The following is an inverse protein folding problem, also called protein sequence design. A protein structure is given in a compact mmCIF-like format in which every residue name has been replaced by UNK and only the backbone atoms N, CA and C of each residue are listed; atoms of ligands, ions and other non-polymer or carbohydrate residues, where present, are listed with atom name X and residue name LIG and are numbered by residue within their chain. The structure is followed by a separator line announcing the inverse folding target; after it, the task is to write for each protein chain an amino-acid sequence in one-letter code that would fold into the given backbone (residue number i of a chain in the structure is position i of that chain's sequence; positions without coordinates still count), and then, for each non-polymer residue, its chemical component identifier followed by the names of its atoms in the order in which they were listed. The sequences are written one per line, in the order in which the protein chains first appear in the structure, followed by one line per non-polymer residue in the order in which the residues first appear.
data_IF_815334027542
#
_entry.id   IF_815334027542
#
_cell.length_a   1.000
_cell.length_b   1.000
_cell.length_c   1.000
_cell.angle_alpha   90.00
_cell.angle_beta   90.00
_cell.angle_gamma   90.00
#
_symmetry.space_group_name_H-M   'P 1'
#
loop_
_entity.id
_entity.type
_entity.pdbx_description
1 polymer ?
#
# COMPACT_ATOMS: atom_id res chain seq x y z
N UNK A 1 13.88 -3.17 -18.73
CA UNK A 1 14.06 -1.89 -17.36
C UNK A 1 15.55 -1.94 -16.57
N UNK A 2 14.91 -0.99 -15.47
CA UNK A 2 15.96 -0.79 -15.19
C UNK A 2 15.26 -0.09 -13.65
N UNK A 3 15.42 -0.77 -12.88
CA UNK A 3 14.99 -0.76 -11.05
C UNK A 3 14.89 -2.06 -10.51
N UNK A 4 14.10 -1.64 -10.01
CA UNK A 4 13.71 -3.02 -9.05
C UNK A 4 13.17 -3.96 -9.28
N UNK A 5 12.99 -4.76 -10.29
CA UNK A 5 12.42 -6.02 -11.22
C UNK A 5 11.93 -7.19 -9.91
N UNK A 6 12.05 -7.05 -9.04
CA UNK A 6 11.87 -8.33 -8.03
C UNK A 6 10.34 -7.84 -7.42
N UNK A 7 10.36 -6.85 -7.10
CA UNK A 7 9.02 -5.83 -6.37
C UNK A 7 8.16 -6.09 -7.68
N UNK A 8 7.95 -5.70 -8.75
CA UNK A 8 7.28 -5.77 -9.86
C UNK A 8 5.99 -7.31 -9.12
N UNK A 9 4.74 -6.69 -9.53
CA UNK A 9 3.39 -7.74 -9.23
C UNK A 9 3.70 -7.98 -10.45
N UNK A 10 2.97 -9.60 -10.66
CA UNK A 10 2.78 -9.85 -12.16
C UNK A 10 1.38 -9.38 -12.24
N UNK A 11 1.28 -9.15 -13.75
CA UNK A 11 0.25 -8.76 -14.25
C UNK A 11 -1.41 -9.63 -13.86
N UNK A 12 -1.80 -9.64 -13.71
CA UNK A 12 -2.94 -9.92 -13.56
C UNK A 12 -4.42 -10.14 -14.67
N UNK A 13 -4.34 -11.45 -14.72
CA UNK A 13 -5.18 -11.85 -15.96
C UNK A 13 -6.67 -11.93 -15.83
N UNK A 14 -7.78 -11.53 -16.20
CA UNK A 14 -9.20 -11.80 -16.10
C UNK A 14 -9.17 -12.86 -17.28
N UNK A 15 -9.04 -14.49 -17.43
CA UNK A 15 -9.21 -15.11 -17.85
C UNK A 15 -10.58 -15.52 -17.70
N UNK A 16 -11.37 -15.73 -18.79
CA UNK A 16 -12.53 -16.29 -18.73
C UNK A 16 -13.19 -17.52 -18.66
N UNK A 17 -13.99 -18.22 -18.17
CA UNK A 17 -14.46 -19.28 -17.78
C UNK A 17 -14.16 -20.63 -19.02
N UNK A 18 -14.50 -20.18 -20.08
CA UNK A 18 -13.89 -20.86 -20.98
C UNK A 18 -12.38 -21.42 -21.18
N UNK A 19 -11.70 -21.11 -20.68
CA UNK A 19 -9.98 -21.18 -20.80
C UNK A 19 -9.74 -22.00 -18.95
N UNK A 20 -8.69 -22.97 -19.06
CA UNK A 20 -7.72 -23.21 -18.40
C UNK A 20 -6.71 -22.77 -18.09
N UNK A 21 -5.85 -22.36 -17.22
CA UNK A 21 -4.84 -21.14 -17.27
C UNK A 21 -3.80 -21.99 -16.20
N UNK A 22 -2.43 -22.24 -16.32
CA UNK A 22 -1.59 -22.78 -16.03
C UNK A 22 -0.33 -22.18 -15.76
N UNK A 23 -0.23 -21.61 -14.47
CA UNK A 23 0.76 -21.04 -14.11
C UNK A 23 2.32 -21.41 -14.38
N UNK A 24 3.43 -20.91 -14.97
CA UNK A 24 4.76 -21.00 -15.21
C UNK A 24 5.39 -20.14 -13.81
N UNK A 25 6.65 -20.78 -13.99
CA UNK A 25 7.98 -19.93 -13.04
C UNK A 25 7.78 -18.74 -13.79
N UNK A 26 8.05 -17.64 -13.12
CA UNK A 26 8.64 -16.05 -13.61
C UNK A 26 9.80 -16.58 -13.94
N UNK A 27 10.45 -15.88 -14.89
CA UNK A 27 12.33 -16.23 -15.12
C UNK A 27 12.00 -14.28 -14.70
N UNK A 28 13.28 -14.07 -13.52
CA UNK A 28 13.66 -12.66 -13.49
C UNK A 28 15.24 -12.83 -13.83
N UNK A 29 15.98 -11.79 -14.95
CA UNK A 29 17.38 -12.02 -15.22
C UNK A 29 17.71 -10.69 -14.78
N UNK A 30 18.69 -10.48 -13.90
CA UNK A 30 19.00 -8.93 -13.43
C UNK A 30 20.47 -8.99 -12.97
N UNK A 31 20.84 -7.92 -14.13
CA UNK A 31 22.48 -7.09 -14.49
C UNK A 31 22.90 -5.91 -13.61
N UNK A 32 23.50 -6.20 -12.41
CA UNK A 32 24.38 -4.24 -11.85
C UNK A 32 25.18 -4.73 -12.72
N UNK A 33 24.98 -2.96 -13.08
CA UNK A 33 26.42 -2.75 -13.62
C UNK A 33 26.44 -0.99 -13.36
N UNK A 34 27.35 -0.53 -12.47
CA UNK A 34 28.33 1.08 -12.52
C UNK A 34 26.28 1.16 -11.35
N UNK A 35 26.41 0.84 -10.39
CA UNK A 35 25.39 0.57 -9.38
C UNK A 35 23.86 1.07 -10.05
N UNK A 36 23.29 1.11 -11.22
CA UNK A 36 22.38 0.60 -11.97
C UNK A 36 21.78 -0.81 -12.29
N UNK A 37 20.89 -0.59 -12.31
CA UNK A 37 20.34 -2.06 -12.04
C UNK A 37 19.13 -2.56 -12.58
N UNK A 38 19.91 -3.18 -14.06
CA UNK A 38 18.60 -3.59 -15.60
C UNK A 38 18.38 -5.02 -15.07
N UNK A 39 17.63 -5.27 -15.98
CA UNK A 39 16.97 -6.74 -16.21
C UNK A 39 16.21 -6.44 -16.89
N UNK A 40 15.40 -7.92 -17.51
CA UNK A 40 14.23 -8.50 -17.78
C UNK A 40 13.06 -9.39 -17.10
N UNK A 41 12.00 -9.51 -16.83
CA UNK A 41 11.45 -9.92 -16.26
C UNK A 41 10.35 -10.86 -17.25
N UNK A 42 10.46 -12.31 -17.53
CA UNK A 42 9.41 -12.77 -18.29
C UNK A 42 8.93 -13.77 -17.30
N UNK A 43 7.07 -13.70 -17.96
CA UNK A 43 6.38 -14.41 -17.31
C UNK A 43 5.60 -15.42 -18.20
N UNK A 44 5.39 -16.57 -18.00
CA UNK A 44 4.97 -17.33 -19.52
C UNK A 44 3.72 -18.09 -18.61
N UNK A 45 2.67 -18.15 -19.75
CA UNK A 45 1.30 -18.77 -18.82
C UNK A 45 0.36 -19.90 -20.42
N UNK A 46 0.31 -20.85 -19.80
CA UNK A 46 -0.24 -21.72 -20.81
C UNK A 46 -1.85 -21.55 -20.83
N UNK A 47 -2.78 -21.50 -21.56
CA UNK A 47 -3.91 -21.23 -21.96
C UNK A 47 -4.23 -22.25 -22.98
N UNK A 48 -5.33 -23.01 -21.93
CA UNK A 48 -5.94 -24.35 -22.54
C UNK A 48 -7.63 -24.27 -22.91
N UNK A 49 -8.37 -24.35 -24.30
CA UNK A 49 -9.08 -23.66 -24.43
C UNK A 49 -10.39 -25.34 -24.09
N UNK A 50 -11.51 -24.68 -23.39
CA UNK A 50 -12.30 -25.83 -22.52
C UNK A 50 -13.41 -26.53 -23.14
N UNK A 51 -13.85 -25.04 -24.65
CA UNK A 51 -14.72 -25.32 -25.82
C UNK A 51 -14.32 -24.77 -27.05
N UNK A 52 -14.83 -25.24 -28.30
CA UNK A 52 -14.49 -24.57 -29.30
C UNK A 52 -15.12 -23.64 -29.32
N UNK A 53 -14.83 -22.02 -30.63
CA UNK A 53 -15.60 -21.00 -31.36
C UNK A 53 -14.41 -20.28 -31.34
N UNK A 54 -14.59 -19.45 -31.68
CA UNK A 54 -13.95 -17.78 -31.72
C UNK A 54 -14.17 -16.83 -30.28
N UNK A 55 -13.04 -16.94 -29.74
CA UNK A 55 -12.52 -15.63 -29.18
C UNK A 55 -11.74 -15.10 -28.97
N UNK A 56 -11.96 -13.92 -28.21
CA UNK A 56 -10.60 -12.51 -28.27
C UNK A 56 -10.44 -12.88 -26.87
N UNK A 57 -8.83 -12.47 -26.78
CA UNK A 57 -8.30 -12.53 -25.47
C UNK A 57 -7.92 -10.85 -25.66
N UNK A 58 -8.45 -10.55 -24.04
CA UNK A 58 -8.63 -9.05 -24.19
C UNK A 58 -7.03 -8.66 -23.70
N UNK A 59 -6.68 -7.55 -24.35
CA UNK A 59 -5.74 -6.38 -24.47
C UNK A 59 -5.19 -6.30 -22.69
N UNK A 60 -4.13 -6.77 -22.38
CA UNK A 60 -3.59 -7.02 -21.23
C UNK A 60 -2.54 -5.41 -20.81
N UNK A 61 -3.50 -4.70 -19.61
CA UNK A 61 -2.86 -3.63 -19.24
C UNK A 61 -1.88 -4.01 -18.48
N UNK A 62 -0.96 -3.45 -18.11
CA UNK A 62 0.02 -3.26 -17.44
C UNK A 62 0.89 -1.61 -16.79
N UNK A 63 0.27 -1.11 -15.57
CA UNK A 63 0.64 -0.16 -14.44
C UNK A 63 2.48 -0.30 -13.96
N UNK A 64 3.41 1.11 -14.32
CA UNK A 64 5.04 0.62 -13.67
C UNK A 64 5.14 2.73 -12.91
N UNK A 65 5.81 2.56 -12.42
CA UNK A 65 6.00 3.87 -12.33
C UNK A 65 7.50 4.43 -12.51
N UNK A 66 7.46 5.19 -13.83
CA UNK A 66 8.49 6.21 -14.34
C UNK A 66 9.60 7.08 -13.66
N UNK A 67 10.27 7.00 -13.04
CA UNK A 67 11.14 7.90 -12.00
C UNK A 67 11.78 9.33 -12.75
N UNK A 68 11.92 8.87 -13.99
CA UNK A 68 12.30 10.15 -15.19
C UNK A 68 11.12 11.02 -14.51
N UNK A 69 9.65 10.63 -15.52
CA UNK A 69 8.70 11.42 -15.92
C UNK A 69 7.80 11.67 -13.85
N UNK A 70 8.29 11.10 -13.07
CA UNK A 70 7.49 10.85 -11.30
C UNK A 70 6.14 10.77 -11.72
N UNK A 71 5.63 9.68 -12.99
CA UNK A 71 4.63 9.56 -13.03
C UNK A 71 4.26 8.03 -12.99
N UNK A 72 3.05 7.15 -12.98
CA UNK A 72 2.73 6.08 -13.32
C UNK A 72 2.17 6.18 -14.66
N UNK A 73 2.84 5.15 -15.74
CA UNK A 73 2.52 5.10 -16.82
C UNK A 73 1.81 3.30 -17.09
N UNK A 74 0.89 3.69 -17.88
CA UNK A 74 0.41 2.45 -18.24
C UNK A 74 0.36 1.96 -19.87
N UNK A 75 1.04 0.72 -19.89
CA UNK A 75 1.07 0.13 -21.13
C UNK A 75 0.01 -0.69 -21.28
N UNK A 76 -0.34 -1.45 -22.70
CA UNK A 76 -1.29 -2.12 -23.07
C UNK A 76 -1.37 -2.92 -23.95
N UNK A 77 -1.39 -4.32 -24.27
CA UNK A 77 -0.95 -5.27 -25.82
C UNK A 77 -2.15 -4.90 -26.59
N UNK A 78 -1.68 -5.47 -27.51
CA UNK A 78 -3.44 -5.89 -28.77
C UNK A 78 -4.07 -6.90 -28.29
N UNK A 79 -5.41 -7.33 -28.60
CA UNK A 79 -6.22 -7.87 -28.28
C UNK A 79 -5.91 -9.24 -29.53
N UNK A 80 -5.73 -10.37 -28.87
CA UNK A 80 -5.60 -11.86 -29.59
C UNK A 80 -6.93 -11.85 -30.04
N UNK A 81 -7.15 -12.39 -31.44
CA UNK A 81 -8.40 -13.11 -31.76
C UNK A 81 -7.92 -14.64 -31.94
N UNK A 82 -8.43 -15.44 -31.37
CA UNK A 82 -8.63 -17.02 -31.33
C UNK A 82 -9.30 -17.86 -32.00
N UNK A 83 -9.51 -18.48 -33.53
CA UNK A 83 -10.36 -19.32 -33.37
C UNK A 83 -9.87 -20.91 -33.09
N UNK A 84 -10.43 -21.61 -32.44
CA UNK A 84 -10.62 -22.58 -31.60
C UNK A 84 -11.30 -24.31 -32.37
N UNK A 85 -11.25 -24.92 -32.95
CA UNK A 85 -11.77 -26.08 -33.66
C UNK A 85 -12.66 -26.58 -32.79
N UNK A 86 -13.54 -27.24 -32.75
CA UNK A 86 -14.85 -28.23 -32.23
C UNK A 86 -14.29 -29.68 -32.81
N UNK A 87 -13.87 -30.45 -31.86
CA UNK A 87 -14.30 -32.02 -32.37
C UNK A 87 -15.39 -32.43 -31.91
N UNK A 88 -16.13 -32.88 -33.08
CA UNK A 88 -17.59 -33.37 -33.13
C UNK A 88 -17.51 -34.82 -31.78
N UNK A 89 -16.91 -35.47 -31.03
CA UNK A 89 -16.55 -36.74 -30.16
C UNK A 89 -16.81 -36.06 -28.39
N UNK A 90 -16.47 -34.95 -28.46
CA UNK A 90 -16.59 -34.80 -26.98
C UNK A 90 -17.62 -33.77 -26.23
N UNK A 91 -18.69 -33.81 -26.73
CA UNK A 91 -19.54 -33.64 -25.78
C UNK A 91 -19.89 -34.35 -24.49
N UNK A 92 -19.23 -34.88 -23.35
CA UNK A 92 -19.08 -35.24 -22.10
C UNK A 92 -19.12 -33.57 -21.05
N UNK A 93 -20.09 -33.85 -20.74
CA UNK A 93 -20.18 -32.51 -19.48
C UNK A 93 -18.92 -33.03 -18.89
N UNK A 94 -17.67 -32.40 -18.27
CA UNK A 94 -16.65 -32.40 -17.51
C UNK A 94 -17.51 -31.41 -16.11
N UNK A 95 -17.87 -32.53 -15.42
CA UNK A 95 -18.30 -31.74 -14.38
C UNK A 95 -17.56 -31.00 -13.64
N UNK A 96 -18.05 -29.72 -13.19
CA UNK A 96 -16.95 -28.54 -12.72
C UNK A 96 -17.71 -28.55 -10.97
N UNK A 97 -16.39 -29.65 -10.62
CA UNK A 97 -16.53 -29.86 -9.22
C UNK A 97 -15.40 -28.27 -9.11
N UNK A 98 -16.34 -27.64 -9.10
CA UNK A 98 -15.37 -25.93 -8.52
C UNK A 98 -15.09 -26.80 -6.94
N UNK A 99 -13.66 -26.62 -6.82
CA UNK A 99 -12.73 -26.92 -5.52
C UNK A 99 -13.77 -25.79 -4.42
N UNK A 100 -14.89 -26.86 -3.48
CA UNK A 100 -15.70 -26.15 -2.58
C UNK A 100 -14.31 -25.91 -1.25
N UNK A 101 -13.57 -25.35 -1.70
CA UNK A 101 -12.31 -24.49 -0.69
C UNK A 101 -13.13 -24.47 0.28
N UNK A 102 -13.96 -25.24 1.59
CA UNK A 102 -13.89 -25.42 2.76
C UNK A 102 -13.14 -24.82 3.34
N UNK A 103 -13.00 -23.79 3.62
CA UNK A 103 -11.91 -23.13 3.88
C UNK A 103 -12.60 -22.60 5.49
N UNK A 104 -11.98 -23.98 6.26
CA UNK A 104 -12.11 -23.45 8.18
C UNK A 104 -11.87 -22.35 8.37
N UNK A 105 -12.81 -22.23 8.99
CA UNK A 105 -12.80 -20.39 9.76
C UNK A 105 -12.92 -19.64 9.45
N UNK A 106 -13.32 -18.83 8.26
CA UNK A 106 -13.47 -17.72 7.87
C UNK A 106 -14.23 -16.70 8.90
N UNK A 107 -12.91 -16.46 10.31
CA UNK A 107 -12.93 -15.29 11.74
C UNK A 107 -11.87 -14.63 11.07
N UNK A 108 -11.76 -13.40 10.11
CA UNK A 108 -11.34 -12.20 10.06
C UNK A 108 -10.83 -12.08 9.15
N UNK A 109 -10.95 -12.72 7.95
CA UNK A 109 -10.72 -12.08 6.36
C UNK A 109 -11.49 -10.89 5.82
N UNK A 110 -11.57 -9.54 5.75
CA UNK A 110 -12.10 -8.52 5.79
C UNK A 110 -11.83 -8.33 3.95
N UNK A 111 -12.80 -8.02 4.01
CA UNK A 111 -12.13 -7.83 1.83
C UNK A 111 -11.27 -6.38 2.11
N UNK A 112 -10.03 -6.02 1.28
CA UNK A 112 -9.51 -5.17 0.95
C UNK A 112 -10.60 -4.07 0.14
N UNK A 113 -10.77 -3.03 0.58
CA UNK A 113 -11.15 -2.10 -0.33
C UNK A 113 -10.86 -0.96 -1.03
N UNK A 114 -10.82 -1.36 -2.50
CA UNK A 114 -9.98 -1.01 -3.44
C UNK A 114 -10.53 0.64 -3.63
N UNK A 115 -11.24 1.66 -3.40
CA UNK A 115 -11.67 2.83 -3.36
C UNK A 115 -10.52 3.35 -2.31
N UNK A 116 -9.94 4.29 -2.55
CA UNK A 116 -9.41 5.54 -1.90
C UNK A 116 -10.23 6.03 -0.77
N UNK A 117 -10.85 5.16 0.31
CA UNK A 117 -11.93 6.09 1.14
C UNK A 117 -11.36 7.32 1.44
N UNK A 118 -12.39 8.37 0.93
CA UNK A 118 -12.24 9.56 1.82
C UNK A 118 -12.23 8.99 3.25
N UNK A 119 -11.61 8.41 3.85
CA UNK A 119 -11.07 8.47 5.69
C UNK A 119 -11.38 10.24 5.56
N UNK A 120 -12.47 10.60 5.80
CA UNK A 120 -12.18 11.84 7.00
C UNK A 120 -11.35 10.88 8.10
N UNK A 121 -10.36 11.38 8.25
CA UNK A 121 -9.76 11.64 9.39
C UNK A 121 -10.04 11.94 10.72
N UNK A 122 -10.15 11.58 11.56
CA UNK A 122 -11.24 12.23 12.46
C UNK A 122 -10.42 13.53 13.06
N UNK A 123 -10.93 14.90 12.54
CA UNK A 123 -9.98 16.26 12.62
C UNK A 123 -10.71 16.62 13.99
N UNK A 124 -9.49 15.18 15.05
CA UNK A 124 -9.79 15.71 16.66
C UNK A 124 -8.09 16.07 16.99
N UNK A 125 -7.86 16.11 16.05
CA UNK A 125 -6.50 17.09 16.43
C UNK A 125 -6.25 18.63 15.75
N UNK A 126 -6.32 18.91 14.77
CA UNK A 126 -5.98 20.20 14.08
C UNK A 126 -7.64 21.59 14.36
N UNK A 127 -8.35 21.00 14.65
CA UNK A 127 -9.75 21.74 14.24
C UNK A 127 -10.24 22.33 16.31
N UNK A 128 -9.53 21.43 17.54
CA UNK A 128 -10.12 21.71 18.46
C UNK A 128 -8.78 22.21 19.15
N UNK A 129 -9.06 23.83 19.76
CA UNK A 129 -7.83 24.57 20.56
C UNK A 129 -8.06 24.04 21.84
N UNK A 130 -8.83 23.49 22.38
CA UNK A 130 -7.94 22.62 23.66
C UNK A 130 -6.61 21.42 23.24
N UNK A 131 -6.49 21.12 22.19
CA UNK A 131 -4.85 20.72 21.40
C UNK A 131 -4.01 21.60 22.22
N UNK A 132 -4.48 22.83 21.45
CA UNK A 132 -2.83 23.86 21.92
C UNK A 132 -2.75 24.10 22.85
N UNK A 133 -3.91 24.44 23.54
CA UNK A 133 -4.07 24.58 25.45
C UNK A 133 -3.07 23.17 26.11
N UNK A 134 -2.58 22.28 25.53
CA UNK A 134 -2.40 20.87 26.15
C UNK A 134 -0.52 21.30 25.93
N UNK A 135 -0.12 21.82 24.88
CA UNK A 135 1.17 22.54 24.32
C UNK A 135 1.54 23.28 25.70
N UNK A 136 0.61 24.24 26.20
CA UNK A 136 0.78 25.47 27.06
C UNK A 136 1.21 25.20 28.23
N UNK A 137 0.91 23.67 28.90
CA UNK A 137 1.25 23.20 29.65
C UNK A 137 2.87 23.08 30.24
N UNK A 138 3.10 22.54 29.61
CA UNK A 138 5.07 22.38 29.87
C UNK A 138 5.80 23.88 30.14
N UNK A 139 5.29 24.67 29.17
CA UNK A 139 5.65 25.88 28.92
C UNK A 139 5.59 27.19 30.18
N UNK A 140 4.20 27.63 30.90
CA UNK A 140 3.99 27.78 31.44
C UNK A 140 4.52 27.31 33.24
N UNK A 141 4.57 26.52 32.89
CA UNK A 141 5.16 25.13 34.34
C UNK A 141 6.82 25.81 34.35
N UNK A 142 7.53 26.13 33.31
CA UNK A 142 8.72 26.40 33.11
C UNK A 142 8.79 27.92 33.81
N UNK A 143 7.77 29.05 33.35
CA UNK A 143 8.03 30.41 33.26
C UNK A 143 7.65 30.40 34.92
N UNK A 144 6.57 29.78 35.55
CA UNK A 144 6.30 29.87 36.81
C UNK A 144 7.71 29.20 37.74
N UNK A 145 7.96 28.32 37.11
CA UNK A 145 9.51 27.84 38.20
C UNK A 145 10.44 28.98 38.30
N UNK A 146 10.54 29.54 36.99
CA UNK A 146 11.95 30.53 36.98
C UNK A 146 10.99 32.03 37.87
N UNK A 147 9.92 32.34 37.14
CA UNK A 147 9.44 33.26 38.33
C UNK A 147 9.29 33.18 39.78
N UNK A 148 9.42 32.23 40.38
CA UNK A 148 9.56 31.50 41.65
C UNK A 148 10.77 31.65 42.19
N UNK A 149 11.18 31.34 41.17
CA UNK A 149 13.23 31.41 41.95
C UNK A 149 13.50 32.63 41.75
N UNK A 150 13.12 34.03 41.05
CA UNK A 150 13.66 35.23 40.57
C UNK A 150 13.17 35.72 41.94
N UNK A 151 11.43 35.05 42.49
CA UNK A 151 11.35 35.77 44.09
C UNK A 151 12.01 35.97 45.08
N UNK A 152 12.42 34.58 45.42
CA UNK A 152 13.33 33.80 46.14
C UNK A 152 14.38 34.40 46.32
N UNK A 153 15.15 34.99 45.13
CA UNK A 153 16.30 35.16 45.05
C UNK A 153 16.47 37.25 45.77
N UNK A 154 14.94 37.74 44.89
CA UNK A 154 14.78 39.35 45.24
C UNK A 154 14.65 39.31 46.97
N UNK A 155 14.08 38.15 47.65
CA UNK A 155 13.74 38.45 48.97
C UNK A 155 14.98 38.09 49.76
N UNK A 156 15.63 37.22 49.47
CA UNK A 156 17.48 36.83 49.75
C UNK A 156 18.22 38.27 49.64
N UNK A 157 18.19 38.97 49.13
CA UNK A 157 19.34 40.34 48.22
C UNK A 157 18.62 41.57 48.83
N UNK A 158 17.37 41.24 49.74
CA UNK A 158 16.58 42.76 50.28
C UNK A 158 17.12 42.74 51.84
N UNK A 159 18.66 43.75 51.87
CA UNK A 159 19.11 42.81 53.80
C UNK A 159 17.59 44.06 54.68
N UNK A 160 16.78 45.15 54.43
CA UNK A 160 16.15 45.93 54.78
C UNK A 160 14.94 44.80 55.55
N UNK A 161 14.79 43.28 54.82
CA UNK A 161 13.74 42.48 54.90
C UNK A 161 14.19 41.69 55.84
N UNK A 162 15.83 41.12 56.31
CA UNK A 162 16.16 39.93 57.34
C UNK A 162 16.14 40.70 59.00
N UNK A 163 16.28 42.51 58.76
CA UNK A 163 16.00 42.83 59.49
C UNK A 163 15.15 43.14 60.95
N UNK A 164 13.87 43.28 59.71
CA UNK A 164 12.38 43.34 60.55
C UNK A 164 11.83 41.67 60.94
N UNK A 165 12.26 40.45 60.61
CA UNK A 165 12.08 38.90 60.82
C UNK A 165 13.16 38.51 61.74
N UNK A 166 14.56 39.89 63.04
CA UNK A 166 15.39 39.30 63.65
C UNK A 166 14.93 40.05 64.73
N UNK A 167 13.89 40.88 64.56
CA UNK A 167 13.13 41.71 65.75
C UNK A 167 11.98 41.07 66.55
N UNK A 168 11.83 40.13 65.98
CA UNK A 168 10.52 39.24 66.95
C UNK A 168 10.66 38.33 68.01
#
# INVERSE_FOLDING_TARGET
GVGNLETFADPQWEIGPQWRAFDSQAATDIHSQAGVITGTRTIEQVLVPTVGGEFTLPAIQFSYFDPQSGTYQTVETEPILISVEQDEQTAAPISIDAPTTKGTNAGRLHPIKISPGTGQVPSLYAGNPSFWLLWLVPLTFIIAQFGWQRRKKNILNNPAAQRSQKAA
#
